data_IF_639922021405
#
_entry.id   IF_639922021405
#
_cell.length_a   1.000
_cell.length_b   1.000
_cell.length_c   1.000
_cell.angle_alpha   90.00
_cell.angle_beta   90.00
_cell.angle_gamma   90.00
#
_symmetry.space_group_name_H-M   'P 1'
#
loop_
_entity.id
_entity.type
_entity.pdbx_description
1 polymer ?
#
# COMPACT_ATOMS: atom_id res chain seq x y z
N UNK A 1 3.63 -5.71 -10.28
CA UNK A 1 3.58 -6.65 -10.01
C UNK A 1 2.86 -7.20 -8.42
N UNK A 2 2.39 -7.72 -8.43
CA UNK A 2 1.58 -7.90 -7.20
C UNK A 2 2.15 -7.63 -5.70
N UNK A 3 1.77 -6.99 -4.78
CA UNK A 3 2.48 -6.78 -3.61
C UNK A 3 1.94 -8.56 -3.02
N UNK A 4 3.25 -9.19 -2.92
CA UNK A 4 3.02 -10.81 -1.92
C UNK A 4 4.43 -10.51 -0.24
N UNK A 5 3.62 -10.05 0.47
CA UNK A 5 4.25 -10.55 1.92
C UNK A 5 4.44 -11.77 2.24
N UNK A 6 5.38 -12.59 2.73
CA UNK A 6 5.47 -13.66 3.35
C UNK A 6 6.22 -13.14 4.67
N UNK A 7 7.42 -11.91 4.98
CA UNK A 7 8.03 -11.90 5.58
C UNK A 7 8.52 -11.04 5.93
N UNK A 8 9.52 -10.12 7.21
CA UNK A 8 9.45 -8.84 7.72
C UNK A 8 10.55 -8.63 6.40
N UNK A 9 11.45 -9.00 5.56
CA UNK A 9 12.22 -9.49 4.75
C UNK A 9 11.66 -8.76 3.69
N UNK A 10 10.57 -9.40 3.00
CA UNK A 10 9.79 -9.03 2.17
C UNK A 10 9.08 -7.57 2.12
N UNK A 11 8.56 -7.27 3.45
CA UNK A 11 7.93 -5.69 3.56
C UNK A 11 8.95 -4.97 3.71
N UNK A 12 10.38 -5.22 4.31
CA UNK A 12 11.17 -4.03 4.50
C UNK A 12 11.76 -3.85 2.43
N UNK A 13 11.69 -4.83 1.77
CA UNK A 13 12.19 -5.18 0.79
C UNK A 13 10.99 -4.11 -0.55
N UNK A 14 9.44 -4.38 0.13
CA UNK A 14 8.83 -3.47 -0.44
C UNK A 14 8.92 -2.32 0.07
N UNK A 15 8.73 -1.87 1.44
CA UNK A 15 8.85 0.01 1.97
C UNK A 15 10.09 0.38 0.70
N UNK A 16 10.95 0.03 0.42
CA UNK A 16 12.63 0.69 -0.17
C UNK A 16 11.60 0.56 -1.83
N UNK A 17 10.65 0.27 -2.40
CA UNK A 17 10.37 0.56 -3.90
C UNK A 17 9.84 2.04 -3.77
N UNK A 18 10.28 2.61 -4.60
CA UNK A 18 9.92 3.90 -5.08
C UNK A 18 8.55 4.09 -5.00
N UNK A 19 7.84 5.38 -4.64
CA UNK A 19 6.09 5.30 -4.33
C UNK A 19 5.58 4.01 -3.33
N UNK A 20 5.70 3.39 -2.77
CA UNK A 20 5.53 2.18 -2.15
C UNK A 20 4.63 3.12 -0.64
N UNK A 21 3.61 2.91 -0.54
CA UNK A 21 2.81 3.36 0.22
C UNK A 21 2.40 2.27 1.09
N UNK A 22 2.01 2.60 3.00
CA UNK A 22 1.35 1.90 3.72
C UNK A 22 -0.46 2.82 3.79
N UNK A 23 -1.31 1.68 4.19
CA UNK A 23 -2.52 2.05 4.72
C UNK A 23 -3.05 1.26 5.44
N UNK A 24 -3.85 2.04 6.67
CA UNK A 24 -4.18 1.18 7.32
C UNK A 24 -5.57 0.80 6.94
N UNK A 25 -5.83 -0.59 7.30
CA UNK A 25 -7.41 -1.09 6.67
C UNK A 25 -7.95 -1.53 8.31
N UNK A 26 -7.95 -1.51 8.62
CA UNK A 26 -8.39 -1.88 9.99
C UNK A 26 -7.18 -1.95 11.10
N UNK A 27 -8.26 -1.01 12.29
CA UNK A 27 -6.83 -0.91 13.83
C UNK A 27 -8.05 -1.03 14.89
N UNK A 28 -7.65 -2.48 15.68
CA UNK A 28 -8.93 -2.89 16.32
C UNK A 28 -8.89 -1.83 17.81
N UNK A 29 -7.68 -1.48 17.85
CA UNK A 29 -7.76 -0.33 19.65
C UNK A 29 -8.62 0.93 18.96
N UNK A 30 -8.60 1.49 17.96
CA UNK A 30 -9.94 2.57 17.33
C UNK A 30 -10.97 2.62 16.98
N UNK A 31 -11.41 1.21 16.80
CA UNK A 31 -12.20 0.12 16.31
C UNK A 31 -13.37 0.25 17.54
N UNK A 32 -12.48 -0.03 18.81
CA UNK A 32 -13.32 -0.19 20.21
C UNK A 32 -13.61 1.24 20.87
N UNK A 33 -12.93 2.56 20.31
CA UNK A 33 -13.02 3.24 21.23
C UNK A 33 -14.75 4.03 20.30
N UNK A 34 -14.69 5.36 21.48
CA UNK A 34 -16.18 5.74 20.69
C UNK A 34 -15.89 6.23 19.92
N UNK A 35 -17.36 6.92 19.49
CA UNK A 35 -17.40 7.48 17.84
C UNK A 35 -16.32 9.15 17.98
N UNK A 36 -16.35 10.05 19.10
CA UNK A 36 -15.97 10.82 19.49
C UNK A 36 -14.55 10.71 19.15
N UNK A 37 -13.69 9.86 19.87
CA UNK A 37 -12.23 9.07 19.73
C UNK A 37 -12.31 8.57 18.16
N UNK A 38 -12.70 7.91 17.74
CA UNK A 38 -12.73 7.32 16.02
C UNK A 38 -11.95 8.37 15.23
N UNK A 39 -13.54 9.82 15.29
CA UNK A 39 -13.75 10.90 14.69
C UNK A 39 -12.03 11.50 14.90
N UNK A 40 -11.83 11.47 16.46
CA UNK A 40 -10.60 12.30 16.14
C UNK A 40 -9.44 11.74 16.17
N UNK A 41 -9.27 10.17 15.71
CA UNK A 41 -8.35 9.74 15.01
C UNK A 41 -8.21 9.79 13.29
N UNK A 42 -9.24 10.07 12.78
CA UNK A 42 -9.72 10.15 11.37
C UNK A 42 -8.61 11.49 11.02
N UNK A 43 -9.55 12.40 11.91
CA UNK A 43 -9.21 13.98 11.67
C UNK A 43 -7.54 14.08 11.74
N UNK A 44 -6.98 13.20 12.58
CA UNK A 44 -5.68 13.05 12.50
C UNK A 44 -4.62 12.05 11.25
N UNK A 45 -5.40 11.83 10.45
CA UNK A 45 -4.89 11.57 9.48
C UNK A 45 -4.61 9.54 9.93
N UNK A 46 -5.23 8.49 10.33
CA UNK A 46 -5.13 7.92 11.07
C UNK A 46 -5.06 6.46 9.63
N UNK A 47 -6.02 6.88 8.83
CA UNK A 47 -6.52 5.69 7.49
C UNK A 47 -5.86 6.92 6.11
N UNK A 48 -5.09 7.56 6.40
CA UNK A 48 -4.33 8.13 5.39
C UNK A 48 -3.40 7.51 4.81
N UNK A 49 -3.07 7.36 3.28
CA UNK A 49 -1.52 6.56 2.76
C UNK A 49 -0.22 7.43 3.83
N UNK A 50 0.79 6.02 3.52
CA UNK A 50 1.82 6.83 4.40
C UNK A 50 2.62 6.13 3.36
N UNK A 51 4.01 7.35 3.21
CA UNK A 51 4.73 7.11 2.82
C UNK A 51 6.29 7.03 3.46
N UNK A 52 7.31 6.16 2.62
CA UNK A 52 8.26 5.85 3.76
C UNK A 52 9.27 7.04 3.66
N UNK A 53 9.51 7.74 5.01
CA UNK A 53 10.54 8.84 5.26
C UNK A 53 11.82 8.29 5.19
N UNK A 54 12.06 7.70 6.10
CA UNK A 54 13.53 6.77 6.45
C UNK A 54 13.23 5.51 7.28
N UNK A 55 14.34 4.90 7.19
CA UNK A 55 14.37 3.42 7.47
C UNK A 55 15.71 3.35 8.13
N UNK A 56 15.83 2.06 9.56
CA UNK A 56 16.43 1.55 10.03
C UNK A 56 16.86 0.27 10.36
N UNK A 57 17.55 -0.40 10.75
CA UNK A 57 17.60 -1.85 11.59
C UNK A 57 16.13 -2.10 12.30
N UNK A 58 16.18 -1.17 12.99
CA UNK A 58 15.21 -1.51 14.12
C UNK A 58 13.68 -0.41 13.79
N UNK A 59 13.54 0.44 12.64
CA UNK A 59 12.48 0.83 12.40
C UNK A 59 12.14 1.56 11.12
N UNK A 60 10.63 2.40 10.82
CA UNK A 60 10.49 2.97 9.72
C UNK A 60 9.84 3.77 10.05
N UNK A 61 10.11 5.08 9.32
CA UNK A 61 9.58 6.82 10.00
C UNK A 61 8.50 6.71 8.49
N UNK A 62 7.68 7.17 8.67
CA UNK A 62 6.61 7.31 7.33
C UNK A 62 6.33 9.14 7.81
N UNK A 63 5.74 9.63 6.84
CA UNK A 63 5.14 11.05 6.47
C UNK A 63 3.83 10.41 6.17
N UNK A 64 2.35 11.18 6.64
CA UNK A 64 1.44 11.28 6.64
C UNK A 64 0.88 11.83 5.52
N UNK A 65 0.13 11.30 4.09
CA UNK A 65 -0.50 12.19 3.29
C UNK A 65 -1.26 13.10 4.02
N UNK A 66 -0.72 14.68 3.23
CA UNK A 66 -1.70 15.71 3.68
C UNK A 66 -1.71 15.86 5.21
N UNK A 67 -0.86 15.65 6.00
CA UNK A 67 -0.48 15.81 7.49
C UNK A 67 0.83 16.31 7.82
N UNK A 68 0.93 16.97 8.34
CA UNK A 68 2.59 18.19 9.00
C UNK A 68 2.80 16.53 9.88
N UNK A 69 2.73 15.32 10.10
CA UNK A 69 2.76 14.30 11.29
C UNK A 69 3.71 13.42 10.71
N UNK A 70 3.92 12.50 11.53
CA UNK A 70 5.14 11.51 10.88
C UNK A 70 4.61 10.35 12.51
N UNK A 71 5.10 8.70 11.40
CA UNK A 71 4.53 7.76 12.31
C UNK A 71 5.79 6.91 12.42
N UNK A 72 5.65 5.96 13.85
CA UNK A 72 7.07 4.94 13.72
C UNK A 72 6.37 3.51 14.03
N UNK A 73 7.01 2.67 12.94
CA UNK A 73 7.03 1.19 13.11
C UNK A 73 8.01 1.05 13.32
N UNK A 74 8.03 0.17 14.68
CA UNK A 74 9.28 -0.59 15.59
C UNK A 74 9.01 -1.90 14.99
N UNK A 75 10.34 -2.53 14.78
CA UNK A 75 9.96 -3.93 14.58
C UNK A 75 11.51 -5.20 15.52
N UNK A 76 12.37 -3.76 16.39
CA UNK A 76 13.31 -4.23 17.26
C UNK A 76 12.68 -5.34 18.59
N UNK A 77 11.67 -4.62 18.77
CA UNK A 77 11.22 -5.55 20.13
C UNK A 77 10.61 -6.68 19.64
N UNK A 78 10.71 -7.30 18.80
CA UNK A 78 10.15 -8.76 17.64
C UNK A 78 9.23 -8.48 16.41
N UNK A 79 8.91 -9.10 15.91
CA UNK A 79 8.09 -9.51 14.85
C UNK A 79 7.87 -10.57 14.70
N UNK A 80 7.46 -11.54 16.11
CA UNK A 80 7.71 -13.20 16.40
C UNK A 80 5.83 -13.06 15.86
N UNK A 81 4.74 -12.47 16.13
CA UNK A 81 3.57 -12.39 16.01
C UNK A 81 3.09 -11.43 14.65
N UNK A 82 3.96 -10.83 14.15
CA UNK A 82 3.79 -9.92 12.75
C UNK A 82 2.70 -11.27 11.51
N UNK A 83 1.51 -11.04 11.39
CA UNK A 83 1.11 -11.73 10.44
C UNK A 83 1.08 -10.92 9.04
N UNK A 84 1.81 -11.94 7.69
CA UNK A 84 1.81 -11.57 6.39
C UNK A 84 1.16 -12.17 5.44
N UNK A 85 0.30 -11.50 5.11
CA UNK A 85 -0.96 -12.35 4.15
C UNK A 85 -1.34 -11.64 2.74
N UNK A 86 -0.65 -11.87 1.72
CA UNK A 86 -0.62 -11.00 -0.19
C UNK A 86 -0.06 -9.87 0.26
N UNK A 87 -0.73 -9.41 0.08
CA UNK A 87 -0.72 -7.36 0.27
C UNK A 87 -0.87 -6.82 1.60
N UNK A 88 -1.27 -7.51 2.47
CA UNK A 88 -1.71 -6.79 4.20
C UNK A 88 -0.31 -7.33 5.17
N UNK A 89 -0.20 -6.56 6.16
CA UNK A 89 0.72 -7.39 7.23
C UNK A 89 -0.17 -6.42 7.86
N UNK A 90 -0.34 -7.41 9.06
CA UNK A 90 -0.96 -7.13 10.80
C UNK A 90 -0.02 -7.23 11.72
N UNK A 91 0.17 -6.27 12.61
CA UNK A 91 0.76 -5.38 13.54
C UNK A 91 0.23 -5.72 14.73
N UNK A 92 0.47 -6.34 15.92
CA UNK A 92 -0.16 -6.63 16.87
C UNK A 92 0.14 -5.21 17.91
N UNK A 93 -0.75 -4.74 18.48
CA UNK A 93 -0.32 -3.91 19.83
C UNK A 93 -0.48 -4.16 20.97
N UNK A 94 0.90 -4.11 21.15
CA UNK A 94 1.13 -4.25 22.90
C UNK A 94 0.15 -3.72 23.90
N UNK A 95 -1.15 -3.33 23.77
CA UNK A 95 -2.08 -2.76 24.81
C UNK A 95 -1.48 -3.45 26.08
N UNK A 96 -1.34 -3.20 26.90
CA UNK A 96 -0.63 -3.58 28.24
C UNK A 96 -2.50 -4.29 29.21
N UNK A 97 -3.46 -4.06 28.75
CA UNK A 97 -4.99 -3.92 29.18
C UNK A 97 -5.58 -4.43 28.70
N UNK A 98 -6.44 -5.50 28.04
CA UNK A 98 -7.82 -5.78 27.45
C UNK A 98 -7.07 -6.98 26.46
N UNK A 99 -7.94 -7.10 25.22
CA UNK A 99 -8.09 -7.98 24.05
C UNK A 99 -7.08 -7.99 23.31
N UNK A 100 -6.35 -8.59 22.74
CA UNK A 100 -5.38 -8.08 21.89
C UNK A 100 -5.52 -7.72 20.54
N UNK A 101 -5.08 -5.82 20.73
CA UNK A 101 -5.50 -5.47 19.48
C UNK A 101 -4.39 -5.52 18.39
N UNK A 102 -4.31 -5.06 17.25
CA UNK A 102 -3.73 -5.04 16.02
C UNK A 102 -4.17 -4.03 15.15
N UNK A 103 -3.47 -3.33 14.26
CA UNK A 103 -3.38 -2.80 13.11
C UNK A 103 -3.02 -3.27 11.65
N UNK A 104 -3.84 -3.71 10.74
CA UNK A 104 -3.72 -4.10 9.85
C UNK A 104 -2.96 -3.06 8.31
N UNK A 105 -2.01 -2.93 7.87
CA UNK A 105 -1.78 -2.25 7.05
C UNK A 105 -2.21 -3.06 5.42
N UNK A 106 -2.22 -2.21 4.68
CA UNK A 106 -2.11 -2.61 3.35
C UNK A 106 -0.97 -2.08 2.09
N UNK A 107 -0.38 -2.42 2.17
CA UNK A 107 1.07 -2.46 1.05
C UNK A 107 0.33 -1.93 -0.65
N UNK A 108 0.77 -0.94 -1.34
CA UNK A 108 0.58 -0.81 -1.89
C UNK A 108 1.74 -0.28 -2.96
N UNK A 109 1.96 -0.53 -4.15
CA UNK A 109 2.75 0.02 -5.01
C UNK A 109 1.67 0.66 -5.64
N UNK A 110 2.30 1.82 -6.67
CA UNK A 110 1.64 2.60 -7.67
C UNK A 110 1.53 1.66 -8.90
N UNK A 111 0.53 1.62 -9.60
CA UNK A 111 0.55 0.79 -10.60
C UNK A 111 1.51 1.27 -11.88
N UNK A 112 2.38 0.98 -11.91
CA UNK A 112 3.81 0.72 -12.90
C UNK A 112 2.44 -0.15 -14.36
N UNK A 113 1.91 1.27 -15.25
CA UNK A 113 1.36 1.41 -15.98
C UNK A 113 1.21 -0.27 -16.92
N UNK A 114 0.25 -1.15 -16.31
CA UNK A 114 -0.37 -1.57 -17.25
C UNK A 114 -0.80 -0.52 -18.74
N UNK A 115 0.31 -0.99 -19.52
CA UNK A 115 0.55 -0.26 -20.83
C UNK A 115 -1.38 -0.32 -21.88
N UNK A 116 -2.26 0.54 -21.21
CA UNK A 116 -2.82 0.78 -22.35
C UNK A 116 -2.30 0.25 -23.81
N UNK A 117 -2.39 -0.71 -23.59
CA UNK A 117 -2.33 -0.94 -25.03
C UNK A 117 -3.77 -1.00 -25.95
N UNK A 118 -3.00 0.59 -26.59
CA UNK A 118 -3.98 1.39 -27.43
C UNK A 118 -4.23 -0.21 -28.97
N UNK A 119 -5.48 -0.74 -28.50
CA UNK A 119 -6.06 -1.13 -29.73
C UNK A 119 -6.50 -0.21 -30.29
N UNK A 120 -5.71 0.57 -31.03
CA UNK A 120 -5.68 1.41 -32.15
C UNK A 120 -6.80 0.09 -33.37
N UNK A 121 -7.57 0.19 -33.67
CA UNK A 121 -8.40 -0.42 -35.26
C UNK A 121 -7.23 0.11 -36.19
N UNK A 122 -6.40 -0.87 -36.47
CA UNK A 122 -5.86 -1.44 -37.44
C UNK A 122 -6.33 -0.69 -38.95
N UNK A 123 -5.94 0.41 -39.31
CA UNK A 123 -5.45 0.62 -40.94
C UNK A 123 -6.71 0.21 -41.40
N UNK A 124 -7.58 1.37 -42.35
CA UNK A 124 -8.12 1.10 -43.25
C UNK A 124 -6.82 0.77 -44.01
N UNK A 125 -6.21 0.24 -44.78
CA UNK A 125 -5.79 -0.25 -46.20
C UNK A 125 -6.25 -0.53 -47.14
N UNK A 126 -6.57 1.46 -47.84
CA UNK A 126 -7.06 1.56 -49.15
C UNK A 126 -5.08 1.52 -49.71
N UNK A 127 -5.26 0.70 -50.55
CA UNK A 127 -3.99 -0.14 -51.37
C UNK A 127 -4.92 0.94 -53.06
N UNK A 128 -3.56 1.05 -53.68
CA UNK A 128 -3.99 1.66 -54.96
C UNK A 128 -3.83 0.71 -55.96
N UNK A 129 -4.47 0.50 -56.63
CA UNK A 129 -3.81 -0.29 -57.92
C UNK A 129 -4.72 -0.40 -59.13
N UNK A 130 -4.35 0.09 -60.12
CA UNK A 130 -5.28 0.45 -61.60
C UNK A 130 -5.20 -0.81 -62.56
N UNK A 131 -5.68 -1.25 -62.79
CA UNK A 131 -6.15 -2.22 -64.01
C UNK A 131 -7.28 -2.20 -65.04
N UNK A 132 -7.13 -1.71 -66.04
CA UNK A 132 -7.92 -1.95 -67.03
C UNK A 132 -7.26 -3.77 -67.94
N UNK A 133 -7.92 -4.28 -68.33
CA UNK A 133 -8.46 -4.44 -69.96
C UNK A 133 -9.69 -5.28 -69.19
N UNK A 134 -10.53 -5.59 -70.64
CA UNK A 134 -10.70 -5.20 -71.97
C UNK A 134 -11.70 -6.82 -72.36
N UNK A 135 -12.86 -6.10 -73.02
CA UNK A 135 -13.69 -6.42 -73.99
C UNK A 135 -15.30 -6.24 -74.34
#
# INVERSE_FOLDING_TARGET
MPVVLRSLSDFKKFLRKPGATLQIVQNTFVDRQDAASQAAYRRKGLYEPRTLRAMSKKAAIFDVKGHDTTVWLYWDRGTRNWRFSGDTVTVPLHATLGPPDAVVYRCVLPETGARRAQRRPAAASKSPEAARPGL
#
